data_IF_894934126400
#
_entry.id   IF_894934126400
#
_cell.length_a   1.000
_cell.length_b   1.000
_cell.length_c   1.000
_cell.angle_alpha   90.00
_cell.angle_beta   90.00
_cell.angle_gamma   90.00
#
_symmetry.space_group_name_H-M   'P 1'
#
loop_
_entity.id
_entity.type
_entity.pdbx_description
1 polymer ?
#
# COMPACT_ATOMS: atom_id res chain seq x y z
N UNK A 1 -12.85 7.42 17.92
CA UNK A 1 -12.06 6.46 18.10
C UNK A 1 -11.08 6.69 17.17
N UNK A 2 -9.61 5.84 17.60
CA UNK A 2 -8.14 5.31 17.19
C UNK A 2 -7.58 4.70 16.83
N UNK A 3 -6.79 4.75 15.40
CA UNK A 3 -6.45 3.40 14.93
C UNK A 3 -5.58 2.89 15.65
N UNK A 4 -5.32 1.37 16.12
CA UNK A 4 -4.17 1.03 17.21
C UNK A 4 -2.67 0.66 16.26
N UNK A 5 -2.93 0.95 14.87
CA UNK A 5 -1.51 0.28 14.52
C UNK A 5 -0.95 1.27 13.61
N UNK A 6 0.37 0.93 13.60
CA UNK A 6 1.36 1.49 12.27
C UNK A 6 1.18 1.03 11.47
N UNK A 7 0.98 1.12 10.13
CA UNK A 7 0.68 0.78 9.34
C UNK A 7 2.02 1.58 7.54
N UNK A 8 2.73 0.52 7.27
CA UNK A 8 3.89 0.95 6.33
C UNK A 8 3.62 0.13 5.02
N UNK A 9 4.39 0.91 3.86
CA UNK A 9 4.13 0.17 2.60
C UNK A 9 5.98 -0.54 2.49
N UNK A 10 5.95 -1.48 2.00
CA UNK A 10 7.24 -2.23 2.33
C UNK A 10 7.82 -2.33 0.59
N UNK A 11 8.08 -2.03 -0.13
CA UNK A 11 8.58 -1.99 -1.52
C UNK A 11 9.89 -2.47 -1.48
N UNK A 12 10.34 -3.39 -2.48
CA UNK A 12 11.73 -3.94 -2.68
C UNK A 12 12.37 -3.15 -4.08
N UNK A 13 13.32 -2.30 -3.63
CA UNK A 13 13.85 -1.44 -4.54
C UNK A 13 15.55 -1.62 -4.59
N UNK A 14 16.25 -1.64 -5.45
CA UNK A 14 17.62 -1.52 -5.50
C UNK A 14 18.93 -2.54 -5.00
N UNK A 15 17.76 -3.58 -4.45
CA UNK A 15 18.39 -4.79 -3.72
C UNK A 15 17.79 -4.52 -2.32
N UNK A 16 17.47 -3.45 -2.16
CA UNK A 16 17.29 -2.46 -1.04
C UNK A 16 15.45 -2.84 -0.38
N UNK A 17 15.29 -3.35 0.93
CA UNK A 17 13.90 -3.14 1.37
C UNK A 17 13.49 -1.84 1.49
N UNK A 18 12.44 -0.94 1.16
CA UNK A 18 12.10 0.38 1.27
C UNK A 18 10.74 0.20 2.15
N UNK A 19 10.60 1.39 3.19
CA UNK A 19 9.07 0.94 4.20
C UNK A 19 9.38 2.52 4.11
N UNK A 20 8.10 2.72 3.98
CA UNK A 20 6.96 3.96 4.48
C UNK A 20 6.15 4.15 5.15
N UNK A 21 5.68 4.83 6.34
CA UNK A 21 4.92 5.35 7.34
C UNK A 21 3.33 5.69 6.78
N UNK A 22 2.51 5.05 6.13
CA UNK A 22 1.45 5.63 6.00
C UNK A 22 0.06 6.19 6.90
N UNK A 23 0.10 5.15 8.09
CA UNK A 23 -0.87 5.25 9.11
C UNK A 23 -0.32 5.23 10.15
N UNK A 24 -0.09 5.93 10.79
CA UNK A 24 -0.05 6.20 12.24
C UNK A 24 -0.73 5.99 13.49
N UNK A 25 -0.41 5.03 14.16
CA UNK A 25 -0.83 4.55 15.68
C UNK A 25 -1.49 5.62 16.19
N UNK A 26 -2.71 5.73 16.71
CA UNK A 26 -3.17 7.01 17.64
C UNK A 26 -4.17 8.30 16.89
N UNK A 27 -3.93 7.90 15.57
CA UNK A 27 -4.75 8.48 14.30
C UNK A 27 -6.23 8.36 14.68
N UNK A 28 -7.13 9.20 15.12
CA UNK A 28 -8.54 8.84 15.12
C UNK A 28 -9.09 7.80 13.27
N UNK A 29 -9.59 7.22 13.04
CA UNK A 29 -9.77 6.39 11.72
C UNK A 29 -10.28 7.10 10.61
N UNK A 30 -11.41 8.12 10.96
CA UNK A 30 -11.84 8.32 10.14
C UNK A 30 -11.40 9.72 9.44
N UNK A 31 -10.02 10.46 9.98
CA UNK A 31 -9.10 11.11 9.38
C UNK A 31 -7.90 10.23 9.18
N UNK A 32 -7.95 8.88 8.94
CA UNK A 32 -6.89 8.27 8.13
C UNK A 32 -7.01 8.57 6.38
N UNK A 33 -5.91 8.90 6.08
CA UNK A 33 -5.78 9.37 4.60
C UNK A 33 -4.55 9.70 4.12
N UNK A 34 -3.61 8.44 4.21
CA UNK A 34 -2.47 7.90 3.64
C UNK A 34 -1.69 7.52 2.32
N UNK A 35 -1.13 8.16 1.57
CA UNK A 35 -0.87 7.82 0.44
C UNK A 35 0.58 7.78 0.11
N UNK A 36 0.92 7.26 -0.88
CA UNK A 36 2.18 7.21 -1.46
C UNK A 36 2.41 6.74 -3.21
N UNK A 37 3.32 7.18 -3.89
CA UNK A 37 3.27 6.69 -5.20
C UNK A 37 4.87 5.85 -5.16
N UNK A 38 4.56 4.69 -5.77
CA UNK A 38 5.41 3.51 -5.20
C UNK A 38 5.80 2.91 -6.65
N UNK A 39 6.75 2.62 -7.32
CA UNK A 39 7.74 2.17 -8.28
C UNK A 39 7.89 0.26 -8.22
N UNK A 40 7.13 -0.42 -8.39
CA UNK A 40 7.37 -1.78 -7.74
C UNK A 40 8.60 -2.02 -8.94
N UNK A 41 9.90 -2.52 -8.69
CA UNK A 41 10.52 -2.95 -9.32
C UNK A 41 10.79 -4.49 -9.92
N UNK A 42 10.46 -5.62 -9.33
CA UNK A 42 10.77 -6.50 -9.96
C UNK A 42 9.46 -7.58 -9.56
N UNK A 43 8.81 -7.19 -8.25
CA UNK A 43 7.27 -7.99 -7.88
C UNK A 43 6.30 -7.69 -8.22
N UNK A 44 5.02 -8.32 -8.91
CA UNK A 44 3.36 -8.38 -8.68
C UNK A 44 3.27 -7.97 -7.26
N UNK A 45 3.81 -7.99 -6.43
CA UNK A 45 3.23 -7.76 -4.80
C UNK A 45 4.25 -6.45 -3.94
N UNK A 46 2.67 -5.89 -3.23
CA UNK A 46 3.37 -5.19 -2.36
C UNK A 46 3.27 -5.65 -1.02
N UNK A 47 4.17 -5.47 0.05
CA UNK A 47 3.88 -5.44 1.08
C UNK A 47 3.31 -4.70 2.20
N UNK A 48 1.75 -4.71 3.10
CA UNK A 48 1.46 -3.81 3.88
C UNK A 48 1.80 -4.65 5.29
N UNK A 49 2.62 -3.41 6.01
CA UNK A 49 3.45 -3.96 7.10
C UNK A 49 2.59 -3.00 8.20
N UNK A 50 1.72 -4.49 9.09
CA UNK A 50 0.97 -3.62 10.27
C UNK A 50 0.96 -3.94 11.46
N UNK A 51 1.77 -2.75 12.09
CA UNK A 51 2.19 -3.05 13.31
C UNK A 51 1.50 -2.43 14.76
N UNK A 52 0.92 -3.45 15.21
CA UNK A 52 -0.53 -2.85 16.48
C UNK A 52 0.50 -2.88 17.95
N UNK A 53 0.67 -1.65 17.98
CA UNK A 53 0.92 -1.36 19.10
C UNK A 53 0.75 -1.16 20.80
N UNK A 54 -0.41 -1.72 20.70
CA UNK A 54 -1.35 -1.95 22.01
C UNK A 54 -0.91 -3.66 22.20
N UNK A 55 -1.06 -4.68 21.17
CA UNK A 55 -0.91 -5.84 21.35
C UNK A 55 0.48 -6.30 21.17
N UNK A 56 1.50 -5.47 20.30
CA UNK A 56 2.80 -5.47 20.08
C UNK A 56 3.04 -6.93 19.14
N UNK A 57 2.62 -6.73 18.21
CA UNK A 57 2.48 -7.78 16.94
C UNK A 57 2.41 -6.82 16.10
N UNK A 58 3.42 -7.38 14.88
CA UNK A 58 3.61 -7.05 13.27
C UNK A 58 2.88 -8.19 12.53
N UNK A 59 2.68 -7.93 11.74
CA UNK A 59 1.73 -8.77 10.74
C UNK A 59 2.30 -7.81 9.03
N UNK A 60 2.61 -9.22 8.41
CA UNK A 60 2.84 -8.45 7.15
C UNK A 60 1.55 -9.56 6.14
N UNK A 61 0.94 -8.43 4.96
CA UNK A 61 -0.13 -8.35 4.41
C UNK A 61 0.50 -8.31 3.16
N UNK A 62 0.34 -9.47 2.19
CA UNK A 62 1.20 -9.27 0.76
C UNK A 62 -0.44 -9.05 -0.69
N UNK A 63 0.07 -8.01 -1.16
CA UNK A 63 -0.96 -7.41 -2.01
C UNK A 63 -0.65 -8.06 -3.56
N UNK A 64 -1.14 -8.77 -4.03
CA UNK A 64 -0.73 -8.88 -5.35
C UNK A 64 -1.34 -8.19 -6.36
N UNK A 65 -0.59 -7.62 -6.75
CA UNK A 65 -0.68 -6.82 -8.12
C UNK A 65 -0.77 -7.59 -9.84
N UNK A 66 -1.57 -8.56 -9.64
CA UNK A 66 -2.14 -9.77 -10.62
C UNK A 66 -3.21 -9.19 -11.46
N UNK A 67 -3.49 -9.33 -12.80
CA UNK A 67 -4.22 -8.65 -13.79
C UNK A 67 -3.70 -7.39 -14.52
N UNK A 68 -2.30 -6.66 -14.02
CA UNK A 68 -1.85 -6.40 -14.91
C UNK A 68 -1.29 -6.39 -16.26
N UNK A 69 -1.19 -5.59 -17.46
CA UNK A 69 -0.24 -6.63 -17.86
C UNK A 69 1.17 -6.50 -17.75
N UNK A 70 1.41 -7.09 -18.42
CA UNK A 70 3.35 -7.44 -18.21
C UNK A 70 4.02 -6.14 -18.54
N UNK A 71 4.58 -5.52 -18.42
CA UNK A 71 5.52 -4.52 -18.29
C UNK A 71 7.21 -4.54 -17.97
N UNK A 72 7.89 -4.06 -18.52
CA UNK A 72 9.57 -3.90 -17.67
C UNK A 72 9.64 -3.42 -16.18
N UNK A 73 10.54 -3.71 -15.57
CA UNK A 73 10.00 -3.20 -14.43
C UNK A 73 10.69 -1.61 -14.60
N UNK A 74 10.25 -0.91 -13.25
CA UNK A 74 10.16 0.09 -13.05
C UNK A 74 9.58 0.75 -14.42
N UNK A 75 9.01 0.37 -14.97
CA UNK A 75 7.97 1.25 -15.92
C UNK A 75 6.35 1.77 -15.19
N UNK A 76 5.76 1.04 -14.40
CA UNK A 76 4.67 1.07 -13.65
C UNK A 76 4.82 2.39 -12.15
N UNK A 77 4.33 3.07 -12.22
CA UNK A 77 3.61 3.51 -11.11
C UNK A 77 2.39 3.89 -10.16
N UNK A 78 2.20 2.99 -9.39
CA UNK A 78 1.06 3.22 -8.78
C UNK A 78 0.70 4.04 -7.45
N UNK A 79 -0.65 4.60 -7.87
CA UNK A 79 -0.72 5.59 -5.84
C UNK A 79 -1.50 4.50 -5.07
N UNK A 80 -0.87 4.14 -3.86
CA UNK A 80 -1.31 3.45 -2.81
C UNK A 80 -1.45 4.28 -1.71
N UNK A 81 -3.43 3.93 -1.37
CA UNK A 81 -3.93 4.84 -0.67
C UNK A 81 -4.74 4.56 0.28
N UNK A 82 -4.55 4.46 1.79
CA UNK A 82 -5.19 3.69 2.67
C UNK A 82 -6.22 4.49 3.47
N UNK A 83 -6.77 4.09 3.73
CA UNK A 83 -8.62 4.77 4.55
C UNK A 83 -8.87 3.50 5.38
N UNK A 84 -9.89 4.22 6.11
CA UNK A 84 -10.44 3.12 7.05
C UNK A 84 -11.94 3.21 7.04
N UNK A 85 -12.63 2.05 7.31
CA UNK A 85 -14.35 2.04 7.01
C UNK A 85 -14.73 1.98 8.36
N UNK A 86 -13.87 1.32 9.15
CA UNK A 86 -14.28 1.75 10.68
C UNK A 86 -12.91 1.52 11.66
N UNK A 87 -12.66 1.42 12.57
CA UNK A 87 -11.55 1.58 13.72
C UNK A 87 -10.60 -0.54 13.17
N UNK A 88 -11.37 -1.39 12.52
CA UNK A 88 -10.41 -2.26 12.36
C UNK A 88 -10.79 -2.73 10.99
N UNK A 89 -11.02 -1.89 10.28
CA UNK A 89 -11.37 -3.03 8.77
C UNK A 89 -10.21 -1.20 7.58
N UNK A 90 -9.60 -1.95 7.26
CA UNK A 90 -8.42 -1.22 6.44
C UNK A 90 -9.08 -1.25 4.89
N UNK A 91 -9.07 0.03 4.50
CA UNK A 91 -9.51 0.05 3.29
C UNK A 91 -8.07 0.26 2.24
N UNK A 92 -7.31 -0.36 1.01
CA UNK A 92 -6.22 -0.22 0.74
C UNK A 92 -6.98 -0.26 -0.99
N UNK A 93 -6.54 0.83 -1.37
CA UNK A 93 -6.88 1.42 -2.99
C UNK A 93 -5.40 1.68 -3.58
N UNK A 94 -5.29 0.50 -4.81
CA UNK A 94 -3.68 0.90 -5.91
C UNK A 94 -4.70 1.11 -7.14
N UNK A 95 -3.97 2.46 -7.56
CA UNK A 95 -4.56 2.80 -9.18
C UNK A 95 -2.96 2.76 -9.58
N UNK A 96 -2.92 2.49 -10.90
CA UNK A 96 -2.44 2.79 -11.80
C UNK A 96 -2.19 4.16 -12.60
N UNK A 97 -0.88 4.35 -12.42
CA UNK A 97 -0.53 5.43 -12.77
C UNK A 97 0.34 5.79 -14.45
N UNK A 98 0.47 4.33 -14.53
CA UNK A 98 1.28 4.19 -15.71
C UNK A 98 2.73 4.89 -15.29
N UNK A 99 3.62 5.04 -16.46
CA UNK A 99 5.50 5.79 -16.52
C UNK A 99 5.63 6.79 -17.32
N UNK A 100 4.89 8.13 -17.48
CA UNK A 100 4.56 9.14 -18.92
C UNK A 100 4.79 8.61 -19.70
N UNK A 101 5.27 8.57 -21.15
CA UNK A 101 5.00 7.85 -22.09
C UNK A 101 5.33 6.90 -22.71
N UNK A 102 6.05 6.08 -21.36
CA UNK A 102 6.95 4.99 -21.24
C UNK A 102 5.82 3.80 -21.77
N UNK A 103 5.05 4.17 -20.56
CA UNK A 103 3.68 2.97 -20.44
C UNK A 103 2.52 3.72 -19.66
N UNK A 104 1.33 3.96 -20.68
CA UNK A 104 0.04 4.79 -20.39
C UNK A 104 -0.31 4.26 -19.39
N UNK A 105 -0.77 5.11 -18.56
CA UNK A 105 -2.10 4.84 -17.00
C UNK A 105 -3.11 4.03 -17.47
N UNK A 106 -3.25 2.67 -17.25
CA UNK A 106 -5.00 2.14 -17.20
C UNK A 106 -5.71 2.95 -16.63
N UNK A 107 -5.44 3.50 -15.26
CA UNK A 107 -6.25 4.51 -14.55
C UNK A 107 -7.42 3.15 -13.62
N UNK A 108 -6.74 1.68 -13.96
CA UNK A 108 -7.54 1.10 -13.01
C UNK A 108 -6.73 1.00 -11.96
N UNK A 109 -8.19 0.57 -10.88
CA UNK A 109 -8.11 1.03 -9.16
C UNK A 109 -8.36 -0.26 -9.05
N UNK A 110 -7.65 -1.24 -7.80
CA UNK A 110 -7.90 -2.30 -6.92
C UNK A 110 -8.29 -1.86 -5.86
N UNK A 111 -8.94 -2.45 -5.13
CA UNK A 111 -9.93 -1.90 -3.46
C UNK A 111 -9.02 -3.28 -3.16
N UNK A 112 -8.77 -3.79 -1.76
CA UNK A 112 -8.84 -4.60 -0.89
C UNK A 112 -8.77 -4.21 0.71
N UNK A 113 -9.44 -5.10 1.34
CA UNK A 113 -9.96 -4.38 2.83
C UNK A 113 -8.74 -5.52 3.45
N UNK A 114 -8.58 -5.15 4.39
CA UNK A 114 -7.44 -5.73 5.66
C UNK A 114 -8.40 -5.61 7.36
N UNK A 115 -8.43 -6.67 8.04
CA UNK A 115 -9.05 -6.92 8.85
C UNK A 115 -7.98 -6.88 9.73
N UNK A 116 -8.09 -5.56 10.72
CA UNK A 116 -6.92 -5.56 11.45
C UNK A 116 -7.44 -6.41 13.03
#
# INVERSE_FOLDING_TARGET
>A
EMVASNIYIRTYKDATDHEELLVKAGTPWKEVDGSVDVIPDQEDEIQIVVQDVLKHETKAHMLSLSGFSKRENKTTRFTIRIRFANRTNCIVTLKDNGFGEICAASNRVWERHIQL
#
